data_IF_270432085571
#
_entry.id   IF_270432085571
#
_cell.length_a   1.000
_cell.length_b   1.000
_cell.length_c   1.000
_cell.angle_alpha   90.00
_cell.angle_beta   90.00
_cell.angle_gamma   90.00
#
_symmetry.space_group_name_H-M   'P 1'
#
loop_
_entity.id
_entity.type
_entity.pdbx_description
1 polymer ?
#
# COMPACT_ATOMS: atom_id res chain seq x y z
N UNK A 1 -32.52 30.87 -55.43
CA UNK A 1 -31.31 31.61 -55.08
C UNK A 1 -31.64 31.17 -53.12
N UNK A 2 -30.74 30.35 -52.77
CA UNK A 2 -31.08 29.80 -51.24
C UNK A 2 -29.50 30.49 -50.83
N UNK A 3 -29.72 31.38 -49.90
CA UNK A 3 -28.54 32.00 -49.08
C UNK A 3 -28.57 31.02 -48.21
N UNK A 4 -27.47 30.21 -48.12
CA UNK A 4 -26.55 29.06 -47.20
C UNK A 4 -26.16 30.91 -46.52
N UNK A 5 -26.65 30.86 -45.08
CA UNK A 5 -26.43 31.26 -43.72
C UNK A 5 -25.50 30.28 -43.29
N UNK A 6 -23.98 30.97 -43.51
CA UNK A 6 -22.99 30.09 -43.22
C UNK A 6 -22.84 30.28 -41.57
N UNK A 7 -23.03 29.08 -41.06
CA UNK A 7 -23.06 29.27 -39.59
C UNK A 7 -21.69 29.53 -38.66
N UNK A 8 -21.02 30.82 -38.73
CA UNK A 8 -19.65 31.54 -38.43
C UNK A 8 -19.83 31.51 -36.82
N UNK A 9 -18.84 30.69 -36.71
CA UNK A 9 -18.46 30.70 -34.94
C UNK A 9 -18.01 31.88 -34.69
N UNK A 10 -17.90 32.86 -33.88
CA UNK A 10 -17.27 33.95 -33.22
C UNK A 10 -16.66 33.37 -31.82
N UNK A 11 -15.08 33.79 -31.78
CA UNK A 11 -14.96 34.22 -30.38
C UNK A 11 -15.20 35.04 -29.42
N UNK A 12 -15.75 34.38 -28.15
CA UNK A 12 -16.62 35.43 -27.36
C UNK A 12 -15.58 35.43 -26.12
N UNK A 13 -15.16 36.44 -25.44
CA UNK A 13 -14.45 36.80 -24.45
C UNK A 13 -15.25 36.49 -23.10
N UNK A 14 -15.40 35.47 -22.61
CA UNK A 14 -16.03 35.20 -21.53
C UNK A 14 -15.10 35.09 -19.86
N UNK A 15 -14.73 36.70 -19.58
CA UNK A 15 -14.04 37.11 -18.42
C UNK A 15 -13.74 35.68 -17.11
N UNK A 16 -15.33 35.18 -17.26
CA UNK A 16 -15.44 34.37 -15.97
C UNK A 16 -14.96 33.03 -16.15
N UNK A 17 -14.94 32.21 -17.67
CA UNK A 17 -14.55 31.27 -17.75
C UNK A 17 -12.88 31.21 -17.88
N UNK A 18 -12.78 32.47 -18.53
CA UNK A 18 -10.61 32.58 -18.29
C UNK A 18 -10.36 32.22 -16.91
N UNK A 19 -10.99 33.35 -16.06
CA UNK A 19 -10.52 33.61 -14.76
C UNK A 19 -10.64 32.08 -14.28
N UNK A 20 -11.85 31.41 -14.27
CA UNK A 20 -11.56 30.34 -13.49
C UNK A 20 -10.46 28.93 -13.96
N UNK A 21 -10.81 29.27 -15.69
CA UNK A 21 -9.55 28.39 -16.19
C UNK A 21 -7.77 28.77 -15.85
N UNK A 22 -7.91 30.66 -15.76
CA UNK A 22 -6.48 30.81 -15.25
C UNK A 22 -5.74 30.23 -13.63
N UNK A 23 -7.22 30.16 -12.64
CA UNK A 23 -7.16 29.75 -11.35
C UNK A 23 -6.72 28.09 -11.47
N UNK A 24 -7.77 27.28 -11.88
CA UNK A 24 -7.68 25.84 -12.01
C UNK A 24 -6.47 25.20 -13.08
N UNK A 25 -5.83 25.69 -13.99
CA UNK A 25 -4.79 25.28 -14.72
C UNK A 25 -3.96 25.37 -14.10
N UNK A 26 -3.24 26.27 -13.42
CA UNK A 26 -1.99 26.53 -12.81
C UNK A 26 -1.93 25.27 -11.25
N UNK A 27 -3.32 25.30 -10.59
CA UNK A 27 -3.20 24.14 -9.58
C UNK A 27 -2.90 22.90 -9.80
N UNK A 28 -3.81 22.36 -11.08
CA UNK A 28 -3.95 21.09 -11.96
C UNK A 28 -3.00 20.82 -12.31
N UNK A 29 -2.04 21.65 -12.65
CA UNK A 29 -0.73 21.28 -13.57
C UNK A 29 0.82 21.31 -12.20
N UNK A 30 -0.14 21.73 -11.55
CA UNK A 30 1.06 21.76 -9.81
C UNK A 30 0.91 20.80 -9.13
N UNK A 31 -0.09 20.28 -9.21
CA UNK A 31 -0.77 18.83 -8.40
C UNK A 31 -0.11 17.88 -9.37
N UNK A 32 0.15 17.87 -10.41
CA UNK A 32 0.56 16.93 -11.50
C UNK A 32 2.24 17.00 -10.98
N UNK A 33 2.63 17.99 -11.09
CA UNK A 33 4.55 17.48 -10.95
C UNK A 33 4.59 17.21 -9.71
N UNK A 34 3.64 18.30 -8.46
CA UNK A 34 4.00 17.66 -7.10
C UNK A 34 4.01 16.36 -7.21
N UNK A 35 2.76 15.37 -7.84
CA UNK A 35 2.96 13.58 -7.68
C UNK A 35 3.85 13.39 -8.15
N UNK A 36 4.71 14.02 -9.34
CA UNK A 36 5.59 13.58 -9.74
C UNK A 36 6.67 13.25 -9.40
N UNK A 37 7.11 14.48 -8.26
CA UNK A 37 8.23 14.77 -7.07
C UNK A 37 8.64 13.54 -6.18
N UNK A 38 6.79 13.60 -5.56
CA UNK A 38 6.63 12.48 -4.54
C UNK A 38 6.78 11.10 -4.69
N UNK A 39 6.69 10.62 -6.26
CA UNK A 39 6.80 9.21 -7.04
C UNK A 39 8.43 9.41 -7.12
N UNK A 40 9.32 10.39 -7.48
CA UNK A 40 10.46 10.12 -7.23
C UNK A 40 11.43 10.11 -6.22
N UNK A 41 10.90 11.08 -4.96
CA UNK A 41 11.36 10.67 -3.69
C UNK A 41 11.21 9.52 -3.05
N UNK A 42 9.74 8.70 -3.38
CA UNK A 42 9.71 7.52 -3.00
C UNK A 42 10.54 6.77 -3.89
N UNK A 43 10.60 6.67 -5.16
CA UNK A 43 11.51 5.74 -6.05
C UNK A 43 13.21 5.86 -5.61
N UNK A 44 13.91 7.20 -5.33
CA UNK A 44 14.65 6.84 -4.99
C UNK A 44 14.84 6.22 -3.04
N UNK A 45 14.09 6.35 -2.29
CA UNK A 45 14.03 6.19 -1.30
C UNK A 45 14.31 4.53 -1.43
N UNK A 46 13.55 3.59 -1.71
CA UNK A 46 13.26 2.31 -2.29
C UNK A 46 14.48 2.26 -2.89
N UNK A 47 15.05 2.68 -3.80
CA UNK A 47 16.61 2.37 -4.06
C UNK A 47 17.79 2.27 -3.62
N UNK A 48 17.88 3.76 -2.55
CA UNK A 48 18.66 3.52 -1.23
C UNK A 48 18.52 1.80 -0.67
N UNK A 49 17.11 1.65 0.03
CA UNK A 49 16.91 0.73 0.63
C UNK A 49 17.10 -0.48 0.36
N UNK A 50 17.19 -0.85 -1.43
CA UNK A 50 17.99 -2.18 -1.73
C UNK A 50 19.32 -1.98 -1.94
N UNK A 51 19.98 -1.51 -1.81
CA UNK A 51 21.63 -1.06 -2.17
C UNK A 51 21.97 -1.04 -0.65
N UNK A 52 21.41 -0.69 0.31
CA UNK A 52 21.41 -0.89 2.33
C UNK A 52 21.15 -1.99 2.31
N UNK A 53 20.02 -3.30 1.97
CA UNK A 53 20.01 -4.43 1.76
C UNK A 53 20.95 -5.39 1.79
N UNK A 54 22.09 -5.15 1.25
CA UNK A 54 22.88 -6.19 0.43
C UNK A 54 23.96 -5.80 1.70
N UNK A 55 23.99 -5.05 2.34
CA UNK A 55 25.57 -4.62 2.62
C UNK A 55 25.03 -4.40 4.71
N UNK A 56 23.98 -4.40 5.34
CA UNK A 56 23.69 -4.45 6.31
C UNK A 56 23.28 -5.45 7.06
N UNK A 57 24.30 -5.97 8.03
CA UNK A 57 23.91 -7.09 9.02
C UNK A 57 22.84 -6.92 9.87
N UNK A 58 21.75 -7.72 10.17
CA UNK A 58 20.33 -7.29 11.40
C UNK A 58 20.61 -6.97 12.36
N UNK A 59 22.07 -6.73 13.64
CA UNK A 59 21.90 -6.15 14.42
C UNK A 59 22.23 -4.54 13.92
N UNK A 60 22.95 -4.22 13.19
CA UNK A 60 23.00 -2.53 12.49
C UNK A 60 21.83 -2.40 12.05
N UNK A 61 21.06 -2.49 11.42
CA UNK A 61 19.63 -2.66 10.69
C UNK A 61 18.83 -2.18 12.15
N UNK A 62 18.84 -2.90 13.35
CA UNK A 62 18.41 -2.80 14.78
C UNK A 62 19.21 -1.73 14.91
N UNK A 63 20.10 -1.33 15.11
CA UNK A 63 20.35 -0.37 15.46
C UNK A 63 19.97 1.00 14.87
N UNK A 64 20.45 1.35 13.33
CA UNK A 64 19.86 2.14 12.32
C UNK A 64 18.23 2.58 12.26
N UNK A 65 17.43 1.58 12.32
CA UNK A 65 15.78 1.64 12.71
C UNK A 65 15.46 0.74 11.13
N UNK A 66 14.32 0.90 11.61
CA UNK A 66 13.41 -0.32 11.20
C UNK A 66 11.70 0.44 10.72
N UNK A 67 12.71 0.65 9.57
CA UNK A 67 11.20 1.61 8.41
C UNK A 67 10.08 0.53 7.98
N UNK A 68 9.23 1.05 7.60
CA UNK A 68 8.72 -0.16 7.27
C UNK A 68 8.26 -0.08 5.48
N UNK A 69 8.92 -1.31 5.12
CA UNK A 69 8.67 -1.29 3.85
C UNK A 69 10.36 -1.45 3.51
N UNK A 70 11.27 -1.52 4.42
CA UNK A 70 12.70 -1.30 3.92
C UNK A 70 13.18 -3.45 4.05
N UNK A 71 13.91 -3.49 2.97
CA UNK A 71 14.03 -5.03 2.19
C UNK A 71 14.87 -5.43 4.19
N UNK A 72 14.99 -6.58 3.91
CA UNK A 72 15.84 -7.28 4.76
C UNK A 72 16.31 -9.03 4.47
N UNK A 73 17.24 -9.37 4.77
CA UNK A 73 17.96 -10.95 4.60
C UNK A 73 18.20 -11.15 5.66
N UNK A 74 17.36 -12.31 6.12
CA UNK A 74 17.64 -12.78 7.73
C UNK A 74 18.62 -14.35 7.77
N UNK A 75 19.64 -15.05 8.19
CA UNK A 75 19.85 -16.56 8.44
C UNK A 75 19.62 -16.86 9.46
N UNK A 76 19.18 -17.81 9.75
CA UNK A 76 18.94 -18.32 11.44
C UNK A 76 17.93 -19.77 11.39
N UNK A 77 17.02 -19.71 12.64
CA UNK A 77 16.04 -21.05 12.76
C UNK A 77 14.66 -20.44 12.70
N UNK A 78 13.51 -20.62 12.48
CA UNK A 78 12.34 -20.96 13.11
C UNK A 78 12.22 -21.51 14.52
N UNK A 79 11.15 -21.16 15.14
CA UNK A 79 10.77 -21.51 16.58
C UNK A 79 9.25 -22.08 16.43
N UNK A 80 9.18 -22.71 17.02
CA UNK A 80 7.57 -23.46 17.26
C UNK A 80 6.67 -22.59 17.41
N UNK A 81 6.78 -21.49 18.12
CA UNK A 81 6.07 -20.33 18.88
C UNK A 81 5.30 -19.48 17.64
N UNK A 82 4.14 -19.29 17.51
CA UNK A 82 3.12 -18.91 16.12
C UNK A 82 2.37 -18.28 16.93
N UNK A 83 1.47 -17.15 16.21
CA UNK A 83 0.54 -16.72 16.19
C UNK A 83 -0.17 -16.60 15.07
N UNK A 84 -1.50 -17.01 15.18
CA UNK A 84 -2.41 -16.64 13.96
C UNK A 84 -3.28 -15.53 14.21
N UNK A 85 -3.06 -14.89 13.35
CA UNK A 85 -3.84 -13.31 13.11
C UNK A 85 -4.94 -13.81 12.34
N UNK A 86 -6.13 -13.35 13.29
CA UNK A 86 -7.75 -14.15 12.80
C UNK A 86 -7.80 -12.91 11.73
N UNK A 87 -9.40 -13.04 11.26
CA UNK A 87 -9.90 -12.46 10.55
C UNK A 87 -9.37 -11.97 9.33
N UNK A 88 -8.65 -12.96 8.59
CA UNK A 88 -7.69 -12.64 7.73
C UNK A 88 -8.42 -13.30 5.96
N UNK A 89 -9.08 -12.51 5.06
CA UNK A 89 -9.85 -13.18 3.80
C UNK A 89 -9.11 -12.80 2.54
N UNK A 90 -8.66 -13.98 2.52
CA UNK A 90 -8.17 -14.05 0.64
C UNK A 90 -9.13 -15.06 -0.47
N UNK A 91 -9.25 -14.00 -1.41
CA UNK A 91 -10.39 -14.95 -2.35
C UNK A 91 -11.89 -15.41 -1.78
N UNK A 92 -12.39 -14.51 -0.64
CA UNK A 92 -12.98 -14.78 -0.34
C UNK A 92 -13.03 -16.12 1.20
N UNK A 93 -12.28 -16.66 1.04
CA UNK A 93 -12.01 -17.53 2.33
C UNK A 93 -11.47 -17.34 3.31
N UNK A 94 -12.28 -17.29 4.46
CA UNK A 94 -11.38 -17.46 5.96
C UNK A 94 -10.28 -17.81 6.24
N UNK A 95 -9.12 -16.88 6.70
CA UNK A 95 -7.82 -17.48 6.96
C UNK A 95 -7.13 -16.31 8.15
N UNK A 96 -5.83 -16.75 8.55
CA UNK A 96 -4.83 -16.97 9.21
C UNK A 96 -3.59 -15.76 8.42
N UNK A 97 -2.36 -15.05 8.90
CA UNK A 97 -2.19 -14.81 8.93
C UNK A 97 -0.82 -15.14 9.80
N UNK A 98 0.05 -15.85 9.23
CA UNK A 98 0.88 -16.58 10.32
C UNK A 98 2.49 -15.94 10.81
N UNK A 99 2.09 -15.63 11.77
CA UNK A 99 3.30 -15.03 12.48
C UNK A 99 4.23 -15.85 13.50
N UNK A 100 5.52 -16.48 12.75
CA UNK A 100 6.38 -17.12 13.96
C UNK A 100 7.55 -16.07 14.30
N UNK A 101 8.46 -16.81 15.71
CA UNK A 101 9.01 -16.30 16.06
C UNK A 101 10.62 -17.05 15.38
N UNK A 102 10.92 -16.02 15.06
CA UNK A 102 12.75 -16.35 13.80
C UNK A 102 13.76 -16.21 15.16
N UNK A 103 15.04 -16.79 14.92
CA UNK A 103 15.98 -16.27 16.07
C UNK A 103 17.27 -16.23 14.57
N UNK A 104 17.67 -14.88 14.19
CA UNK A 104 18.64 -14.65 13.23
C UNK A 104 20.20 -15.44 14.29
N UNK A 105 21.22 -15.76 12.84
CA UNK A 105 22.45 -15.89 13.87
C UNK A 105 22.60 -14.95 14.95
N UNK A 106 22.61 -13.72 14.67
CA UNK A 106 23.28 -12.63 14.93
C UNK A 106 22.27 -11.65 15.12
N UNK A 107 22.03 -10.77 16.49
CA UNK A 107 21.10 -9.83 16.79
C UNK A 107 19.82 -10.38 17.28
N UNK A 108 18.76 -9.29 17.84
CA UNK A 108 17.37 -9.66 18.53
C UNK A 108 16.67 -11.08 17.92
N UNK A 109 15.92 -11.88 18.58
CA UNK A 109 14.96 -12.35 17.89
C UNK A 109 14.08 -11.53 16.78
N UNK A 110 13.34 -11.67 15.97
CA UNK A 110 12.31 -11.36 15.52
C UNK A 110 11.09 -12.18 15.15
N UNK A 111 9.84 -11.15 14.89
CA UNK A 111 8.40 -11.82 14.44
C UNK A 111 8.48 -12.32 12.78
N UNK A 112 8.51 -13.02 12.19
CA UNK A 112 7.91 -13.54 10.74
C UNK A 112 6.76 -13.66 10.35
N UNK A 113 6.03 -12.99 9.54
CA UNK A 113 4.99 -12.98 9.03
C UNK A 113 5.02 -13.79 7.50
N UNK A 114 4.84 -15.23 7.95
CA UNK A 114 4.97 -16.23 6.81
C UNK A 114 4.13 -16.07 5.69
N UNK A 115 3.15 -15.20 5.87
CA UNK A 115 2.01 -14.78 4.91
C UNK A 115 0.87 -15.52 5.36
N UNK A 116 -0.51 -15.24 4.26
CA UNK A 116 -1.69 -16.43 4.81
C UNK A 116 -1.74 -17.88 4.62
N UNK A 117 -2.51 -18.24 5.71
CA UNK A 117 -3.21 -19.74 5.96
C UNK A 117 -4.50 -20.03 6.15
N UNK A 118 -5.09 -20.70 5.12
CA UNK A 118 -6.67 -20.92 4.87
C UNK A 118 -7.13 -21.46 6.52
N UNK A 119 -8.03 -21.14 7.21
CA UNK A 119 -9.02 -21.69 8.33
C UNK A 119 -9.39 -23.05 8.19
N UNK A 120 -9.43 -23.99 9.14
CA UNK A 120 -10.03 -24.78 9.06
C UNK A 120 -11.62 -24.77 8.64
N UNK A 121 -12.24 -25.60 8.76
CA UNK A 121 -13.98 -26.04 8.53
C UNK A 121 -14.38 -25.21 10.13
N UNK A 122 -14.03 -25.83 10.82
CA UNK A 122 -14.78 -25.44 12.07
C UNK A 122 -13.74 -24.38 12.73
N UNK A 123 -14.44 -23.74 13.79
CA UNK A 123 -13.65 -22.39 14.60
C UNK A 123 -12.52 -22.74 15.47
N UNK A 124 -13.03 -23.78 16.33
CA UNK A 124 -12.26 -24.81 17.16
C UNK A 124 -11.21 -25.51 17.32
N UNK A 125 -10.61 -25.45 15.79
CA UNK A 125 -9.72 -26.17 15.37
C UNK A 125 -8.63 -25.20 14.93
N UNK A 126 -7.49 -25.54 15.16
CA UNK A 126 -6.44 -24.39 14.39
C UNK A 126 -5.52 -25.18 13.41
N UNK A 127 -5.22 -24.69 12.53
CA UNK A 127 -4.25 -24.99 11.58
C UNK A 127 -3.20 -25.81 11.97
N UNK A 128 -1.94 -26.83 11.14
CA UNK A 128 -1.23 -27.01 12.24
C UNK A 128 -0.53 -26.06 10.80
N UNK A 129 0.39 -25.65 11.77
CA UNK A 129 1.99 -24.27 11.38
C UNK A 129 3.24 -25.29 11.52
N UNK A 130 3.54 -25.84 10.86
CA UNK A 130 5.15 -26.46 10.19
C UNK A 130 5.83 -25.51 10.39
N UNK A 131 6.97 -25.90 10.89
CA UNK A 131 8.40 -24.90 10.69
C UNK A 131 9.33 -25.03 10.00
N UNK A 132 10.50 -25.51 9.12
CA UNK A 132 11.19 -25.06 8.36
C UNK A 132 12.45 -26.29 9.63
N UNK A 133 13.19 -27.20 9.50
CA UNK A 133 14.17 -27.50 10.23
C UNK A 133 15.31 -26.72 10.14
N UNK A 134 15.88 -26.63 11.10
CA UNK A 134 17.80 -26.16 10.66
C UNK A 134 17.62 -24.62 10.33
N UNK A 135 18.99 -24.37 9.81
CA UNK A 135 19.18 -23.08 9.44
C UNK A 135 18.56 -22.77 7.75
N UNK A 136 17.53 -21.90 7.92
CA UNK A 136 17.57 -21.34 6.49
C UNK A 136 17.54 -19.62 6.44
N UNK A 137 17.49 -19.41 5.15
CA UNK A 137 17.98 -18.11 4.93
C UNK A 137 16.86 -17.14 4.17
N UNK A 138 16.68 -16.24 4.89
CA UNK A 138 14.90 -15.55 4.22
C UNK A 138 15.36 -14.42 3.41
N UNK A 139 14.58 -14.15 3.08
CA UNK A 139 13.94 -12.35 2.84
C UNK A 139 13.05 -11.98 2.42
N UNK A 140 12.66 -10.57 2.80
CA UNK A 140 11.72 -10.16 3.72
C UNK A 140 11.61 -8.53 3.23
N UNK A 141 10.23 -7.72 3.54
CA UNK A 141 10.41 -6.52 4.14
C UNK A 141 9.89 -6.53 5.58
N UNK A 142 10.76 -5.19 6.28
CA UNK A 142 10.25 -4.91 7.79
C UNK A 142 8.34 -4.14 7.41
N UNK A 143 8.10 -4.64 8.74
CA UNK A 143 6.53 -3.72 8.77
C UNK A 143 6.20 -3.86 10.41
N UNK A 144 5.27 -3.02 10.51
CA UNK A 144 4.23 -2.59 11.64
C UNK A 144 4.27 -4.38 12.30
N UNK A 145 3.61 -3.82 13.33
CA UNK A 145 3.46 -5.25 14.45
C UNK A 145 1.79 -5.18 13.92
N UNK A 146 0.87 -5.87 13.77
CA UNK A 146 -0.68 -5.83 13.69
C UNK A 146 -1.46 -5.64 14.18
N UNK A 147 -2.11 -4.24 14.01
CA UNK A 147 -2.47 -3.84 15.28
C UNK A 147 -3.72 -3.39 14.63
N UNK A 148 -4.95 -4.46 14.09
CA UNK A 148 -6.11 -3.70 13.32
C UNK A 148 -7.05 -3.65 14.68
N UNK A 149 -8.09 -2.64 14.46
CA UNK A 149 -9.44 -2.17 15.04
C UNK A 149 -9.94 -3.37 15.61
N UNK A 150 -9.76 -3.94 17.14
CA UNK A 150 -10.72 -5.23 17.53
C UNK A 150 -12.19 -4.57 18.16
N UNK A 151 -13.18 -5.35 17.58
CA UNK A 151 -14.24 -4.99 18.64
C UNK A 151 -14.59 -5.51 20.11
N UNK A 152 -13.85 -6.64 20.21
CA UNK A 152 -14.19 -7.28 21.46
C UNK A 152 -12.79 -8.19 21.59
N UNK A 153 -12.41 -8.10 23.36
CA UNK A 153 -11.73 -8.35 23.27
C UNK A 153 -11.66 -9.86 23.72
N UNK A 154 -11.27 -10.91 22.93
CA UNK A 154 -11.28 -12.27 22.67
C UNK A 154 -9.84 -12.91 22.74
N UNK A 155 -9.45 -12.36 23.69
CA UNK A 155 -8.34 -13.73 24.31
C UNK A 155 -8.72 -15.41 24.52
N UNK A 156 -8.72 -16.43 23.21
CA UNK A 156 -8.92 -17.85 23.55
C UNK A 156 -7.87 -17.78 24.45
N UNK A 157 -8.49 -19.33 25.13
CA UNK A 157 -7.50 -20.07 26.09
C UNK A 157 -6.06 -19.84 25.32
N UNK A 158 -4.69 -18.99 26.36
CA UNK A 158 -3.68 -19.33 26.17
C UNK A 158 -3.04 -20.10 26.38
N UNK A 159 -3.54 -21.64 26.13
CA UNK A 159 -2.68 -22.66 26.25
C UNK A 159 -1.80 -23.44 25.35
N UNK A 160 -0.75 -23.37 24.96
CA UNK A 160 -0.24 -24.16 24.05
C UNK A 160 0.28 -22.89 22.64
N UNK A 161 0.77 -23.74 21.45
CA UNK A 161 1.06 -23.09 20.19
C UNK A 161 0.31 -23.92 19.25
N UNK A 162 -0.21 -23.64 18.04
CA UNK A 162 -0.33 -22.01 18.14
C UNK A 162 -1.37 -21.42 18.73
N UNK A 163 -1.35 -20.18 18.86
CA UNK A 163 -1.95 -19.02 19.27
C UNK A 163 -2.98 -18.51 18.36
N UNK A 164 -4.45 -18.28 18.73
CA UNK A 164 -5.12 -17.17 17.63
C UNK A 164 -5.17 -15.97 18.07
N UNK A 165 -4.98 -14.77 17.94
CA UNK A 165 -5.31 -13.33 17.86
C UNK A 165 -6.02 -12.64 16.85
N UNK A 166 -6.69 -11.75 17.65
CA UNK A 166 -7.22 -10.58 16.78
C UNK A 166 -6.29 -9.35 15.81
N UNK A 167 -4.99 -8.74 17.03
CA UNK A 167 -4.25 -8.64 16.91
C UNK A 167 -3.24 -8.56 17.38
N UNK A 168 -2.10 -8.23 17.19
CA UNK A 168 -0.68 -8.66 17.89
C UNK A 168 0.45 -7.26 18.27
N UNK A 169 -0.01 -6.30 19.14
CA UNK A 169 0.79 -5.38 19.56
C UNK A 169 1.94 -5.64 19.83
N UNK A 170 3.16 -5.21 19.28
CA UNK A 170 4.57 -5.36 20.05
C UNK A 170 4.94 -6.19 21.83
N UNK A 171 3.93 -5.18 22.44
CA UNK A 171 3.91 -5.41 24.13
C UNK A 171 3.32 -6.83 24.74
N UNK A 172 2.27 -7.22 23.75
CA UNK A 172 2.11 -8.40 23.70
C UNK A 172 3.04 -9.76 23.60
N UNK A 173 3.13 -9.32 22.34
CA UNK A 173 4.30 -10.44 21.68
C UNK A 173 5.68 -10.53 22.74
N UNK A 174 5.82 -9.13 23.30
CA UNK A 174 7.35 -9.32 23.79
C UNK A 174 7.00 -10.28 25.71
N UNK A 175 5.88 -10.38 26.01
CA UNK A 175 5.34 -11.44 26.97
C UNK A 175 6.09 -12.85 26.67
N UNK A 176 6.05 -13.27 25.71
CA UNK A 176 6.62 -14.47 25.43
C UNK A 176 7.83 -14.63 24.30
N UNK A 177 8.47 -13.77 24.04
CA UNK A 177 9.27 -13.69 23.72
C UNK A 177 9.59 -12.07 23.94
N UNK A 178 10.70 -11.95 24.83
CA UNK A 178 11.47 -10.62 24.97
C UNK A 178 12.86 -10.27 23.78
N UNK A 179 13.14 -8.93 24.07
CA UNK A 179 13.69 -8.00 23.18
C UNK A 179 13.32 -8.22 21.46
N UNK A 180 11.79 -8.42 21.61
CA UNK A 180 11.31 -7.98 19.79
C UNK A 180 11.93 -6.69 19.66
N UNK A 181 12.26 -6.65 18.65
CA UNK A 181 12.48 -5.03 17.95
C UNK A 181 10.79 -4.50 17.48
N UNK A 182 10.86 -2.76 17.09
CA UNK A 182 9.95 -2.28 17.26
C UNK A 182 9.34 -2.95 15.36
N UNK A 183 9.70 -4.13 14.55
CA UNK A 183 9.26 -4.06 13.80
C UNK A 183 9.55 -5.76 13.06
N UNK A 184 8.13 -6.34 12.23
CA UNK A 184 8.15 -7.45 12.06
C UNK A 184 8.79 -7.59 10.69
N UNK A 185 9.19 -8.90 10.34
CA UNK A 185 9.22 -8.86 8.83
C UNK A 185 8.62 -9.86 8.00
N UNK A 186 8.07 -9.52 7.42
CA UNK A 186 7.36 -10.05 6.07
C UNK A 186 7.87 -10.55 5.25
N UNK A 187 7.50 -11.87 4.78
CA UNK A 187 8.12 -12.70 3.66
C UNK A 187 7.96 -12.31 2.30
N UNK A 188 9.61 -12.40 1.67
CA UNK A 188 9.20 -11.56 0.02
C UNK A 188 8.83 -12.70 -0.98
N UNK A 189 7.41 -13.08 -0.83
CA UNK A 189 7.22 -14.19 -1.73
C UNK A 189 6.57 -15.61 -1.11
N UNK A 190 5.56 -16.47 -2.22
CA UNK A 190 5.84 -17.49 -1.25
C UNK A 190 6.83 -18.84 -1.65
N UNK A 191 8.14 -18.50 -2.12
CA UNK A 191 9.36 -19.21 -2.45
C UNK A 191 10.63 -19.35 -1.23
N UNK A 192 10.06 -18.48 -0.14
CA UNK A 192 10.93 -18.71 1.39
C UNK A 192 10.75 -19.55 1.92
N UNK A 193 11.85 -20.14 2.53
CA UNK A 193 11.60 -21.03 3.51
C UNK A 193 10.27 -20.70 4.51
N UNK A 194 9.58 -22.03 4.56
CA UNK A 194 8.47 -21.80 5.47
C UNK A 194 7.27 -21.05 5.36
N UNK A 195 7.42 -20.39 3.91
CA UNK A 195 6.77 -19.33 3.31
C UNK A 195 4.82 -20.02 3.31
N UNK A 196 3.77 -19.23 3.87
CA UNK A 196 2.45 -19.57 3.06
C UNK A 196 1.90 -18.84 2.06
N UNK A 197 0.71 -18.54 1.77
CA UNK A 197 0.65 -17.39 0.76
C UNK A 197 0.84 -15.89 1.31
N UNK A 198 1.94 -15.96 0.71
CA UNK A 198 2.84 -14.97 1.00
C UNK A 198 2.61 -13.89 -0.01
N UNK A 199 1.69 -13.61 -0.98
CA UNK A 199 1.47 -12.99 -1.96
C UNK A 199 0.65 -11.57 -1.85
N UNK A 200 1.60 -10.31 -1.02
CA UNK A 200 1.00 -9.43 -0.41
C UNK A 200 0.26 -8.38 -1.32
N UNK A 201 -0.60 -7.45 -1.39
CA UNK A 201 -0.94 -6.55 -1.68
C UNK A 201 0.20 -5.65 -2.05
N UNK A 202 -0.05 -4.90 -3.41
CA UNK A 202 1.51 -3.95 -3.79
C UNK A 202 1.06 -3.22 -2.20
N UNK A 203 2.05 -2.26 -1.79
CA UNK A 203 2.10 -1.32 -1.06
C UNK A 203 1.05 -0.30 -1.86
N UNK A 204 -0.27 0.62 -1.87
CA UNK A 204 -1.20 1.49 -2.50
C UNK A 204 -0.51 3.02 -2.36
N UNK A 205 0.63 2.90 -1.90
CA UNK A 205 1.47 3.87 -1.53
C UNK A 205 2.80 4.64 -2.15
N UNK A 206 3.06 3.03 -3.42
CA UNK A 206 4.12 2.88 -4.04
C UNK A 206 4.38 3.91 -5.10
N UNK A 207 5.55 4.34 -5.95
CA UNK A 207 5.67 5.81 -7.10
C UNK A 207 4.50 5.45 -8.02
N UNK A 208 4.35 4.11 -8.22
CA UNK A 208 3.22 3.62 -9.35
C UNK A 208 1.64 4.30 -9.09
N UNK A 209 1.66 4.54 -7.42
CA UNK A 209 0.39 5.04 -7.50
C UNK A 209 0.63 6.29 -7.50
N UNK A 210 1.64 7.49 -7.42
CA UNK A 210 1.85 8.62 -7.39
C UNK A 210 1.85 9.01 -9.26
N UNK A 211 2.58 8.25 -9.58
CA UNK A 211 2.66 8.69 -11.34
C UNK A 211 0.99 8.39 -11.52
N UNK A 212 0.21 7.32 -11.44
CA UNK A 212 -0.95 7.50 -11.68
C UNK A 212 -2.14 8.54 -11.39
N UNK A 213 -1.78 9.39 -10.15
CA UNK A 213 -2.33 10.38 -9.67
C UNK A 213 -1.66 11.68 -10.27
N UNK A 214 -0.70 11.39 -11.34
CA UNK A 214 0.13 12.59 -11.85
C UNK A 214 -0.75 12.72 -13.10
N UNK A 215 -0.95 11.49 -13.65
CA UNK A 215 -1.56 11.64 -15.04
C UNK A 215 -3.26 12.10 -14.71
N UNK A 216 -3.79 11.59 -13.96
CA UNK A 216 -4.78 12.22 -13.65
C UNK A 216 -5.14 13.58 -13.99
N UNK A 217 -4.27 14.19 -13.05
CA UNK A 217 -4.07 15.93 -12.89
C UNK A 217 -3.70 16.41 -14.24
N UNK A 218 -2.71 15.82 -15.11
CA UNK A 218 -2.33 16.59 -16.29
C UNK A 218 -3.63 16.33 -17.07
N UNK A 219 -4.29 15.32 -17.12
CA UNK A 219 -5.16 14.84 -17.93
C UNK A 219 -6.69 15.68 -17.82
N UNK A 220 -6.96 16.46 -16.37
CA UNK A 220 -7.99 17.11 -16.36
C UNK A 220 -7.23 18.72 -16.53
N UNK A 221 -6.37 18.52 -17.02
CA UNK A 221 -5.59 20.07 -17.63
C UNK A 221 -5.84 19.92 -18.71
N UNK A 222 -5.42 19.14 -19.64
CA UNK A 222 -5.61 19.20 -20.91
C UNK A 222 -7.16 19.15 -21.22
N UNK A 223 -7.64 18.27 -20.91
CA UNK A 223 -9.79 18.71 -20.42
C UNK A 223 -9.90 19.98 -20.26
N UNK A 224 -10.16 20.62 -19.58
CA UNK A 224 -10.18 22.08 -18.75
C UNK A 224 -9.66 23.10 -19.78
N UNK A 225 -8.42 22.80 -20.60
CA UNK A 225 -7.60 23.48 -21.64
C UNK A 225 -8.95 23.18 -22.56
N UNK A 226 -9.13 22.08 -23.31
CA UNK A 226 -10.10 22.41 -24.34
C UNK A 226 -11.30 22.68 -24.23
N UNK A 227 -12.17 22.35 -22.96
CA UNK A 227 -13.25 22.92 -22.30
C UNK A 227 -13.33 24.29 -22.49
N UNK A 228 -12.30 24.85 -21.97
CA UNK A 228 -12.27 26.56 -22.36
C UNK A 228 -12.57 27.09 -23.52
N UNK A 229 -11.25 26.21 -24.56
CA UNK A 229 -11.37 26.36 -26.26
C UNK A 229 -12.58 26.56 -26.64
N UNK A 230 -13.49 25.42 -26.31
CA UNK A 230 -14.77 24.92 -26.96
C UNK A 230 -15.63 25.66 -26.62
N UNK A 231 -15.59 26.50 -25.20
CA UNK A 231 -16.65 27.34 -24.76
C UNK A 231 -16.57 28.81 -25.56
N UNK A 232 -15.17 28.64 -25.44
CA UNK A 232 -15.01 30.26 -25.77
C UNK A 232 -15.64 30.34 -27.38
N UNK A 233 -15.65 29.54 -28.13
CA UNK A 233 -16.51 29.56 -29.90
C UNK A 233 -17.86 29.24 -29.17
N UNK A 234 -18.74 29.99 -29.59
CA UNK A 234 -20.49 29.85 -29.54
C UNK A 234 -20.35 30.02 -31.19
N UNK A 235 -21.73 29.66 -31.12
CA UNK A 235 -22.32 29.60 -32.50
C UNK A 235 -23.17 31.04 -32.12
N UNK A 236 -23.21 31.94 -33.28
CA UNK A 236 -24.56 33.10 -33.65
C UNK A 236 -25.62 32.30 -33.31
N UNK A 237 -26.37 32.32 -31.93
CA UNK A 237 -27.92 32.00 -31.95
C UNK A 237 -28.33 33.29 -32.90
N UNK A 238 -29.71 32.17 -33.69
CA UNK A 238 -30.58 33.29 -34.66
C UNK A 238 -31.54 34.00 -33.44
N UNK A 239 -31.28 35.30 -33.29
CA UNK A 239 -32.65 36.36 -32.36
C UNK A 239 -33.86 35.60 -32.86
N UNK A 240 -34.28 34.68 -32.01
CA UNK A 240 -35.94 35.02 -32.17
C UNK A 240 -36.54 36.07 -32.10
N UNK A 241 -36.63 37.23 -32.95
CA UNK A 241 -37.90 38.38 -33.04
C UNK A 241 -38.99 37.08 -32.92
N UNK A 242 -39.68 37.28 -31.77
CA UNK A 242 -41.14 37.60 -31.44
C UNK A 242 -41.61 38.76 -30.60
N UNK A 243 -41.22 39.56 -31.44
CA UNK A 243 -42.04 40.86 -31.20
C UNK A 243 -42.98 40.98 -32.35
N UNK A 244 -44.16 39.96 -32.13
CA UNK A 244 -45.44 40.91 -32.90
C UNK A 244 -46.96 40.46 -32.09
N UNK A 245 -47.81 40.81 -31.75
CA UNK A 245 -48.90 40.74 -31.62
C UNK A 245 -49.61 41.42 -30.58
#
# INVERSE_FOLDING_TARGET
MSDAQGNRRHWQFDWRLLLFAGVFLPLLIGLGFWQLDRAGQKQQMLDQWQQDALDLEWPELVRQGLDAGRPVALSGTYDERSWLLDNRTRDGAPGYEVLTVFYPLEGPPVLVNRGWLQAPRTREELPEVGTPEGKVELAGRLSDYPEPPVLTDQTGPEQGWPRRVQSLPRAVAARDVPALPRAIVRLDGNDQPGAFRADWAPDLMGPQTHYGYATQWFALAVVLSILTVVASYRKTGANNDNDNG
#
